data_IF_996942467922
#
_entry.id   IF_996942467922
#
_cell.length_a   1.000
_cell.length_b   1.000
_cell.length_c   1.000
_cell.angle_alpha   90.00
_cell.angle_beta   90.00
_cell.angle_gamma   90.00
#
_symmetry.space_group_name_H-M   'P 1'
#
loop_
_entity.id
_entity.type
_entity.pdbx_description
1 polymer ?
#
# COMPACT_ATOMS: atom_id res chain seq x y z
N UNK A 1 -11.47 -17.16 16.41
CA UNK A 1 -12.46 -17.13 17.10
C UNK A 1 -12.25 -15.84 17.75
N UNK A 2 -13.74 -15.20 18.39
CA UNK A 2 -13.26 -13.82 19.07
C UNK A 2 -13.62 -12.70 17.84
N UNK A 3 -15.24 -12.99 17.28
CA UNK A 3 -16.38 -12.51 17.54
C UNK A 3 -16.87 -11.02 17.52
N UNK A 4 -17.24 -11.33 15.82
CA UNK A 4 -18.31 -10.15 15.39
C UNK A 4 -19.05 -9.54 16.39
N UNK A 5 -18.89 -8.24 16.74
CA UNK A 5 -20.61 -7.70 17.28
C UNK A 5 -20.94 -7.23 16.08
N UNK A 6 -22.54 -7.70 16.03
CA UNK A 6 -23.47 -7.41 14.71
C UNK A 6 -24.29 -6.37 15.66
N UNK A 7 -24.53 -4.95 14.68
CA UNK A 7 -25.22 -4.11 15.03
C UNK A 7 -26.82 -4.45 14.20
N UNK A 8 -27.56 -4.89 14.72
CA UNK A 8 -28.76 -5.48 14.21
C UNK A 8 -29.76 -4.18 13.52
N UNK A 9 -30.67 -4.01 12.48
CA UNK A 9 -31.63 -4.00 11.51
C UNK A 9 -32.54 -4.94 11.83
N UNK A 10 -33.60 -5.17 11.84
CA UNK A 10 -34.51 -6.11 11.83
C UNK A 10 -35.43 -5.47 10.90
N UNK A 11 -35.09 -6.58 9.28
CA UNK A 11 -36.63 -6.31 8.78
C UNK A 11 -36.80 -7.92 8.22
N UNK A 12 -38.13 -7.68 9.20
CA UNK A 12 -39.30 -9.33 8.89
C UNK A 12 -39.16 -8.97 7.42
N UNK A 13 -39.80 -10.57 7.03
CA UNK A 13 -40.33 -10.87 5.05
C UNK A 13 -40.16 -12.11 4.68
N UNK A 14 -40.83 -12.95 4.85
CA UNK A 14 -41.54 -14.18 4.33
C UNK A 14 -40.38 -14.98 3.41
N UNK A 15 -40.87 -16.26 4.26
CA UNK A 15 -39.97 -17.73 3.48
C UNK A 15 -40.89 -18.25 2.21
N UNK A 16 -40.59 -18.20 1.08
CA UNK A 16 -40.97 -18.85 0.03
C UNK A 16 -39.51 -20.10 -0.43
N UNK A 17 -40.29 -21.38 -0.06
CA UNK A 17 -39.27 -22.58 -0.79
C UNK A 17 -39.70 -22.61 -2.46
N UNK A 18 -38.49 -23.63 -3.07
CA UNK A 18 -38.85 -24.40 -4.57
C UNK A 18 -38.09 -23.28 -5.54
N UNK A 19 -36.69 -24.08 -5.92
CA UNK A 19 -36.25 -25.32 -6.55
C UNK A 19 -34.88 -25.46 -6.97
N UNK A 20 -35.16 -26.98 -7.50
CA UNK A 20 -33.74 -27.11 -7.74
C UNK A 20 -33.61 -27.37 -9.71
N UNK A 21 -33.06 -26.13 -10.19
CA UNK A 21 -32.55 -26.23 -11.61
C UNK A 21 -31.23 -26.32 -11.44
N UNK A 22 -30.74 -27.63 -12.30
CA UNK A 22 -28.78 -27.96 -12.92
C UNK A 22 -29.05 -27.18 -14.26
N UNK A 23 -28.35 -26.04 -14.14
CA UNK A 23 -27.55 -25.22 -14.95
C UNK A 23 -26.06 -25.57 -15.31
N UNK A 24 -25.89 -26.62 -16.49
CA UNK A 24 -24.09 -26.52 -16.89
C UNK A 24 -24.24 -25.58 -17.49
N UNK A 25 -23.43 -24.65 -17.10
CA UNK A 25 -23.01 -23.77 -18.13
C UNK A 25 -21.19 -24.06 -18.09
N UNK A 26 -21.06 -24.31 -20.10
CA UNK A 26 -19.85 -24.70 -20.02
C UNK A 26 -19.04 -23.39 -20.40
N UNK A 27 -18.33 -23.20 -19.35
CA UNK A 27 -17.40 -22.09 -18.74
C UNK A 27 -16.44 -22.37 -20.22
N UNK A 28 -15.63 -21.78 -21.16
CA UNK A 28 -14.62 -21.38 -21.89
C UNK A 28 -13.34 -21.23 -20.98
N UNK A 29 -12.65 -22.36 -21.65
CA UNK A 29 -11.39 -22.40 -20.91
C UNK A 29 -10.45 -20.66 -20.88
N UNK A 30 -10.78 -20.07 -20.03
CA UNK A 30 -9.84 -18.91 -20.12
C UNK A 30 -8.51 -19.47 -20.57
N UNK A 31 -7.60 -19.05 -20.93
CA UNK A 31 -6.51 -19.20 -20.45
C UNK A 31 -5.34 -18.94 -19.87
N UNK A 32 -5.83 -19.37 -18.54
CA UNK A 32 -4.89 -19.33 -17.19
C UNK A 32 -3.46 -19.38 -17.54
N UNK A 33 -3.11 -18.42 -17.51
CA UNK A 33 -1.70 -18.12 -17.46
C UNK A 33 -1.77 -18.33 -15.79
N UNK A 34 -0.82 -19.70 -15.51
CA UNK A 34 -0.05 -19.98 -14.48
C UNK A 34 0.90 -19.43 -13.82
N UNK A 35 0.67 -18.88 -12.92
CA UNK A 35 1.78 -18.15 -11.81
C UNK A 35 3.04 -18.73 -11.48
N UNK A 36 4.18 -17.87 -12.25
CA UNK A 36 5.72 -18.09 -11.90
C UNK A 36 6.23 -17.36 -11.15
N UNK A 37 6.53 -18.45 -9.67
CA UNK A 37 7.32 -17.79 -8.80
C UNK A 37 9.10 -18.31 -8.99
N UNK A 38 9.81 -17.30 -8.45
CA UNK A 38 10.96 -17.36 -8.59
C UNK A 38 11.75 -16.89 -7.36
N UNK A 39 12.88 -16.52 -7.01
CA UNK A 39 13.36 -16.64 -5.66
C UNK A 39 13.53 -14.85 -6.07
N UNK A 40 13.39 -14.08 -7.29
CA UNK A 40 13.41 -12.80 -6.94
C UNK A 40 12.80 -12.15 -8.39
N UNK A 41 11.54 -12.98 -8.53
CA UNK A 41 10.33 -12.69 -9.55
C UNK A 41 8.92 -13.22 -8.91
N UNK A 42 7.88 -12.84 -9.70
CA UNK A 42 6.71 -13.55 -9.32
C UNK A 42 5.74 -12.85 -10.46
N UNK A 43 4.87 -14.11 -11.48
CA UNK A 43 4.50 -13.33 -12.52
C UNK A 43 3.22 -14.10 -12.56
N UNK A 44 1.91 -13.56 -12.89
CA UNK A 44 0.66 -14.03 -13.40
C UNK A 44 0.27 -13.16 -14.21
N UNK A 45 -1.16 -13.12 -14.77
CA UNK A 45 -2.24 -12.63 -15.70
C UNK A 45 -2.27 -11.21 -14.86
N UNK A 46 -2.43 -11.26 -14.01
CA UNK A 46 -2.99 -9.61 -13.65
C UNK A 46 -1.04 -9.05 -12.47
N UNK A 47 -0.65 -9.97 -12.06
CA UNK A 47 0.67 -9.25 -11.43
C UNK A 47 2.13 -10.09 -12.05
N UNK A 48 2.96 -8.48 -12.06
CA UNK A 48 4.68 -9.07 -12.36
C UNK A 48 5.29 -8.04 -11.17
N UNK A 49 6.06 -9.29 -10.79
CA UNK A 49 7.25 -8.27 -9.83
C UNK A 49 8.51 -8.87 -10.17
N UNK A 50 10.04 -8.03 -10.36
CA UNK A 50 11.18 -7.97 -10.17
C UNK A 50 12.04 -7.38 -9.23
N UNK A 51 12.57 -8.50 -8.53
CA UNK A 51 13.93 -7.81 -7.98
C UNK A 51 15.16 -8.02 -8.22
N UNK A 52 15.47 -6.64 -8.31
CA UNK A 52 17.14 -6.43 -9.01
C UNK A 52 18.11 -6.40 -7.54
N UNK A 53 18.98 -7.21 -7.58
CA UNK A 53 20.51 -6.17 -6.70
C UNK A 53 20.90 -5.52 -7.07
N UNK A 54 21.67 -4.10 -6.77
CA UNK A 54 22.52 -3.57 -7.22
C UNK A 54 23.37 -3.01 -6.59
N UNK A 55 24.88 -2.99 -7.05
CA UNK A 55 25.67 -2.32 -6.18
C UNK A 55 26.67 -1.43 -6.89
N UNK A 56 27.01 -0.32 -6.60
CA UNK A 56 27.47 1.11 -6.62
C UNK A 56 28.64 1.60 -5.75
N UNK A 57 29.22 2.69 -6.48
CA UNK A 57 30.57 2.66 -5.89
C UNK A 57 31.88 1.50 -5.01
N UNK A 58 32.42 1.64 -3.99
CA UNK A 58 33.17 1.21 -3.96
C UNK A 58 34.01 1.68 -2.51
N UNK A 59 34.95 0.93 -1.49
CA UNK A 59 35.10 0.46 -0.39
C UNK A 59 33.82 1.17 0.49
N UNK A 60 34.38 2.27 1.41
CA UNK A 60 33.28 3.16 2.43
C UNK A 60 32.16 3.94 1.54
N UNK A 61 32.22 3.61 0.04
CA UNK A 61 31.27 4.18 -0.66
C UNK A 61 30.38 3.71 -1.28
N UNK A 62 30.83 2.33 -1.23
CA UNK A 62 29.93 1.01 -2.00
C UNK A 62 28.58 1.38 -1.44
N UNK A 63 27.12 1.24 -2.04
CA UNK A 63 26.27 1.27 -1.77
C UNK A 63 25.79 0.11 -2.62
N UNK A 64 24.86 -1.00 -1.63
CA UNK A 64 24.02 -1.73 -1.88
C UNK A 64 22.42 -1.73 -1.81
N UNK A 65 21.81 -1.56 -2.67
CA UNK A 65 20.25 -1.51 -2.90
C UNK A 65 19.43 -2.44 -3.64
N UNK A 66 18.33 -2.77 -3.47
CA UNK A 66 17.38 -3.39 -4.70
C UNK A 66 16.06 -2.45 -5.28
N UNK A 67 16.23 -2.80 -6.56
CA UNK A 67 14.64 -2.51 -6.82
C UNK A 67 13.97 -3.50 -7.27
N UNK A 68 12.79 -3.00 -7.04
CA UNK A 68 11.29 -4.07 -7.17
C UNK A 68 10.75 -3.06 -7.86
N UNK A 69 10.77 -3.83 -9.52
CA UNK A 69 10.03 -3.43 -10.60
C UNK A 69 8.62 -4.05 -10.03
N UNK A 70 7.33 -3.54 -9.92
CA UNK A 70 5.59 -3.76 -9.80
C UNK A 70 4.79 -3.11 -10.86
N UNK A 71 4.11 -4.18 -11.36
CA UNK A 71 2.99 -4.01 -12.50
C UNK A 71 1.98 -4.93 -11.91
N UNK A 72 1.19 -4.15 -11.96
CA UNK A 72 -0.18 -4.56 -11.67
C UNK A 72 -1.69 -4.43 -12.75
N UNK A 73 -2.42 -5.12 -12.95
CA UNK A 73 -3.22 -5.10 -13.50
C UNK A 73 -4.72 -3.90 -12.83
N UNK A 74 -4.78 -4.02 -11.84
CA UNK A 74 -5.55 -3.32 -10.65
C UNK A 74 -4.99 -2.81 -9.15
N UNK A 75 -4.71 -1.62 -8.87
CA UNK A 75 -4.14 -0.76 -7.90
C UNK A 75 -4.57 -1.27 -6.71
N UNK A 76 -5.78 -1.63 -6.49
CA UNK A 76 -6.62 -2.46 -5.32
C UNK A 76 -5.55 -3.72 -4.34
N UNK A 77 -4.88 -4.61 -5.23
CA UNK A 77 -3.76 -5.31 -5.16
C UNK A 77 -2.72 -5.41 -4.71
N UNK A 78 -2.37 -3.54 -4.36
CA UNK A 78 -1.26 -2.93 -3.77
C UNK A 78 -2.03 -2.51 -2.52
N UNK A 79 -1.82 -3.21 -1.32
CA UNK A 79 -2.04 -3.26 -0.03
C UNK A 79 -1.60 -2.39 1.02
N UNK A 80 -2.07 -2.00 2.05
CA UNK A 80 -1.42 -1.84 3.45
C UNK A 80 -1.74 -2.43 4.40
N UNK A 81 -0.84 -3.15 5.33
CA UNK A 81 -1.17 -3.79 6.82
C UNK A 81 -0.62 -2.63 7.51
N UNK A 82 -1.18 -2.65 8.99
CA UNK A 82 -0.64 -2.53 10.48
C UNK A 82 0.13 -3.18 11.09
N UNK A 83 1.01 -2.96 12.04
CA UNK A 83 1.41 -3.63 12.72
C UNK A 83 0.26 -4.36 13.62
N UNK A 84 0.08 -5.60 14.23
CA UNK A 84 -0.40 -6.37 14.81
C UNK A 84 -1.74 -5.96 14.49
N UNK A 85 -2.40 -5.43 13.26
CA UNK A 85 -3.19 -5.42 12.80
C UNK A 85 -4.09 -4.65 13.06
N UNK A 86 -3.84 -3.41 14.24
CA UNK A 86 -4.20 -2.40 14.95
C UNK A 86 -3.71 -1.27 13.89
N UNK A 87 -4.80 0.15 14.15
CA UNK A 87 -4.26 1.26 13.84
C UNK A 87 -4.14 2.29 15.55
N UNK A 88 -2.81 2.51 15.36
CA UNK A 88 -2.08 2.69 16.64
C UNK A 88 -1.03 3.59 16.63
N UNK A 89 -0.16 4.11 17.86
CA UNK A 89 1.13 4.89 18.10
C UNK A 89 1.97 3.47 18.62
N UNK A 90 3.44 3.66 18.05
CA UNK A 90 3.91 2.62 18.81
C UNK A 90 3.71 1.41 19.17
N UNK A 91 3.16 0.87 18.04
CA UNK A 91 2.87 -0.74 17.13
C UNK A 91 4.19 -1.28 16.67
N UNK A 92 4.90 -2.20 16.90
CA UNK A 92 5.75 -2.74 16.09
C UNK A 92 5.64 -4.03 16.13
N UNK A 93 5.60 -4.03 14.74
CA UNK A 93 5.80 -5.82 13.69
C UNK A 93 6.79 -5.90 13.02
N UNK A 94 7.78 -6.84 12.64
CA UNK A 94 8.44 -7.37 11.65
C UNK A 94 7.45 -7.42 10.30
N UNK A 95 8.39 -6.83 9.11
CA UNK A 95 7.52 -6.47 8.28
C UNK A 95 7.48 -7.67 7.54
N UNK A 96 8.18 -9.27 7.48
CA UNK A 96 8.11 -10.63 7.26
C UNK A 96 7.09 -10.96 7.94
N UNK A 97 6.72 -10.74 9.29
CA UNK A 97 5.52 -11.73 10.06
C UNK A 97 4.43 -11.07 9.51
N UNK A 98 3.74 -9.47 9.17
CA UNK A 98 2.78 -8.76 8.60
C UNK A 98 2.97 -9.35 7.34
N UNK A 99 3.56 -9.61 6.42
CA UNK A 99 4.26 -10.53 5.10
C UNK A 99 3.27 -11.62 4.99
N UNK A 100 3.50 -12.37 5.85
CA UNK A 100 2.90 -13.63 5.89
C UNK A 100 1.78 -13.97 6.81
N UNK A 101 1.19 -13.08 7.54
CA UNK A 101 -0.42 -12.71 8.33
C UNK A 101 -1.10 -12.50 7.03
N UNK A 102 -0.51 -11.71 6.05
CA UNK A 102 -1.32 -11.41 4.90
C UNK A 102 -1.01 -11.93 3.64
N UNK A 103 -0.03 -12.90 3.54
CA UNK A 103 -0.12 -13.82 2.34
C UNK A 103 0.57 -13.08 1.36
N UNK A 104 1.54 -12.06 1.71
CA UNK A 104 1.64 -10.86 0.50
C UNK A 104 2.74 -11.83 -0.53
N UNK A 105 3.10 -11.44 -1.67
CA UNK A 105 3.93 -11.85 -2.74
C UNK A 105 5.38 -10.98 -2.33
N UNK A 106 5.42 -9.63 -1.88
CA UNK A 106 6.41 -8.81 -1.86
C UNK A 106 5.81 -7.68 -0.45
N UNK A 107 6.53 -7.64 0.35
CA UNK A 107 6.09 -6.47 1.30
C UNK A 107 7.64 -5.59 1.69
N UNK A 108 7.33 -4.16 2.00
CA UNK A 108 8.36 -3.56 2.18
C UNK A 108 8.04 -2.43 3.02
N UNK A 109 8.21 -1.94 4.42
CA UNK A 109 7.91 -1.20 5.35
C UNK A 109 7.28 0.13 4.60
N UNK A 110 6.33 0.89 5.00
CA UNK A 110 5.79 1.96 4.91
C UNK A 110 6.08 2.99 5.16
N UNK A 111 5.21 4.04 5.73
CA UNK A 111 5.72 5.71 5.94
C UNK A 111 5.47 5.20 7.66
N UNK A 112 6.04 6.31 8.54
CA UNK A 112 6.66 6.62 9.74
C UNK A 112 4.94 7.24 10.37
N UNK A 113 3.92 6.29 10.31
CA UNK A 113 3.08 6.62 10.78
C UNK A 113 2.76 6.92 12.03
N UNK A 114 3.07 5.39 12.46
CA UNK A 114 3.16 5.01 14.19
C UNK A 114 3.64 6.16 15.10
N UNK A 115 4.88 6.50 14.46
CA UNK A 115 5.28 7.72 15.75
C UNK A 115 4.95 8.97 15.60
N UNK A 116 3.47 9.07 14.89
CA UNK A 116 3.45 10.35 14.10
C UNK A 116 1.43 10.41 14.58
N UNK A 117 1.45 11.77 15.15
CA UNK A 117 -0.16 11.97 15.52
C UNK A 117 -0.72 13.08 14.45
N UNK A 118 0.04 13.43 13.33
CA UNK A 118 0.10 14.04 11.76
C UNK A 118 0.38 13.41 10.17
N UNK A 119 0.21 13.75 9.97
CA UNK A 119 -0.25 13.35 8.50
C UNK A 119 -1.04 12.91 7.98
N UNK A 120 -1.78 13.14 6.96
CA UNK A 120 -2.65 12.44 6.25
C UNK A 120 -3.25 11.07 5.87
N UNK A 121 -3.85 10.04 6.19
CA UNK A 121 -4.15 8.15 6.26
C UNK A 121 -4.83 7.76 5.60
N UNK A 122 -4.53 7.62 4.46
CA UNK A 122 -5.59 6.51 4.30
C UNK A 122 -5.36 5.17 3.49
N UNK A 123 -5.12 4.01 4.15
CA UNK A 123 -4.86 3.03 3.91
C UNK A 123 -6.39 1.72 3.25
N UNK A 124 -5.95 1.12 1.92
CA UNK A 124 -6.73 0.61 1.33
C UNK A 124 -8.23 1.17 1.19
N UNK A 125 -8.01 2.58 1.18
CA UNK A 125 -9.70 3.30 0.85
C UNK A 125 -10.07 3.73 2.03
N UNK A 126 -9.83 3.48 2.74
CA UNK A 126 -10.38 3.62 4.32
C UNK A 126 -9.06 5.26 5.05
N UNK A 127 -10.00 5.85 5.77
CA UNK A 127 -9.90 7.49 6.49
C UNK A 127 -9.38 6.57 7.72
N UNK A 128 -7.86 6.71 7.97
CA UNK A 128 -7.52 6.90 9.51
C UNK A 128 -7.35 7.91 10.20
N UNK A 129 -6.54 8.49 9.39
CA UNK A 129 -6.73 10.30 10.16
C UNK A 129 -6.44 11.26 8.83
N UNK A 130 -7.15 12.40 9.44
CA UNK A 130 -6.60 13.64 8.34
C UNK A 130 -6.26 14.96 9.06
N UNK A 131 -4.90 14.59 9.68
CA UNK A 131 -3.98 15.86 10.30
C UNK A 131 -3.09 16.43 9.41
N UNK A 132 -3.02 16.62 7.99
CA UNK A 132 -2.09 17.52 7.38
C UNK A 132 -1.25 18.38 7.39
N UNK A 133 0.24 17.93 7.32
CA UNK A 133 1.12 18.92 7.80
C UNK A 133 2.56 18.90 6.99
N UNK A 134 3.10 17.90 6.11
CA UNK A 134 3.70 18.28 5.32
C UNK A 134 3.20 17.98 3.95
N UNK A 135 4.38 17.57 2.75
CA UNK A 135 3.98 16.75 1.36
C UNK A 135 3.69 15.75 1.74
N UNK A 136 2.62 15.21 1.01
CA UNK A 136 2.41 13.46 1.24
C UNK A 136 2.24 12.69 -0.22
N UNK A 137 2.64 11.95 -0.38
CA UNK A 137 2.37 11.22 -1.82
C UNK A 137 1.13 10.13 -1.86
N UNK A 138 0.62 10.08 -2.81
CA UNK A 138 -0.83 8.91 -2.78
C UNK A 138 -0.48 8.03 -4.44
N UNK A 139 -1.19 6.93 -4.11
CA UNK A 139 -1.54 5.71 -5.11
C UNK A 139 -3.18 6.21 -5.28
N UNK A 140 -3.25 6.64 -6.85
CA UNK A 140 -4.49 6.77 -6.89
C UNK A 140 -5.55 5.23 -7.62
N UNK A 141 -6.57 4.81 -7.54
CA UNK A 141 -7.28 3.96 -8.42
C UNK A 141 -7.01 3.68 -9.94
N UNK A 142 -6.78 4.59 -10.53
CA UNK A 142 -6.56 4.72 -11.88
C UNK A 142 -4.93 4.54 -12.37
N UNK A 143 -3.89 4.38 -11.38
CA UNK A 143 -2.63 4.37 -11.22
C UNK A 143 -1.74 5.08 -11.15
N UNK A 144 -2.29 6.27 -11.04
CA UNK A 144 -1.38 7.76 -10.68
C UNK A 144 -0.69 7.65 -9.02
N UNK A 145 0.40 7.73 -8.98
CA UNK A 145 1.45 8.66 -7.71
C UNK A 145 1.44 10.11 -8.27
N UNK A 146 0.77 10.54 -7.07
CA UNK A 146 0.54 12.02 -6.99
C UNK A 146 1.73 12.54 -5.89
N UNK A 147 2.22 13.35 -5.83
CA UNK A 147 2.99 14.52 -4.64
C UNK A 147 1.55 15.90 -4.32
N UNK A 148 1.45 15.90 -3.22
CA UNK A 148 0.43 16.84 -2.85
C UNK A 148 0.79 17.31 -1.00
N UNK A 149 0.31 18.34 -1.21
CA UNK A 149 0.49 19.11 -0.15
C UNK A 149 -0.47 19.40 1.20
N UNK A 150 -0.54 18.31 2.07
CA UNK A 150 -1.23 17.76 2.91
C UNK A 150 -2.34 18.76 3.77
N UNK A 151 -0.88 20.31 4.09
CA UNK A 151 -1.68 21.33 4.76
C UNK A 151 -2.97 22.02 3.35
N UNK A 152 -3.32 22.31 2.60
CA UNK A 152 -4.01 22.53 1.39
C UNK A 152 -5.40 21.51 1.16
N UNK A 153 -4.89 20.23 1.84
CA UNK A 153 -5.53 19.08 1.42
C UNK A 153 -6.18 18.24 2.23
N UNK A 154 -7.46 17.59 2.18
CA UNK A 154 -8.32 16.70 3.05
C UNK A 154 -8.36 15.47 2.86
N UNK A 155 -8.18 14.29 3.62
CA UNK A 155 -8.54 13.07 3.39
C UNK A 155 -9.85 12.94 2.54
N UNK A 156 -10.81 13.27 3.05
CA UNK A 156 -12.34 13.39 1.81
C UNK A 156 -12.11 13.90 0.77
N UNK A 157 -10.95 15.09 0.58
CA UNK A 157 -11.03 15.08 -0.92
C UNK A 157 -10.09 14.48 -1.94
N UNK A 158 -9.00 13.76 -1.07
CA UNK A 158 -8.26 12.42 -1.84
C UNK A 158 -9.07 11.37 -2.06
N UNK A 159 -9.82 10.83 -1.72
CA UNK A 159 -10.93 9.91 -1.22
C UNK A 159 -11.75 9.97 -2.00
N UNK A 160 -12.87 11.41 -2.52
CA UNK A 160 -13.56 11.79 -3.21
C UNK A 160 -12.73 11.61 -5.14
N UNK A 161 -11.14 11.63 -4.91
CA UNK A 161 -10.26 12.15 -6.37
C UNK A 161 -10.04 10.56 -6.25
N UNK A 162 -10.31 9.35 -5.74
CA UNK A 162 -9.96 7.86 -5.77
C UNK A 162 -8.85 7.20 -5.43
N UNK A 163 -8.17 8.18 -4.67
CA UNK A 163 -6.95 8.23 -3.54
C UNK A 163 -7.31 6.71 -2.96
N UNK A 164 -6.30 5.48 -2.91
CA UNK A 164 -6.48 3.88 -2.24
C UNK A 164 -5.56 4.13 -1.08
N UNK A 165 -4.31 4.76 -1.71
CA UNK A 165 -3.21 4.40 -0.08
C UNK A 165 -2.41 6.22 -0.19
N UNK A 166 -2.41 6.63 0.93
CA UNK A 166 -1.72 7.79 1.04
C UNK A 166 -0.11 7.55 2.14
N UNK A 167 0.98 8.50 1.69
CA UNK A 167 2.41 7.69 2.34
C UNK A 167 2.88 9.39 2.82
N UNK A 168 2.47 9.68 4.23
CA UNK A 168 2.84 10.78 5.08
C UNK A 168 4.68 11.03 4.97
N UNK A 169 5.69 10.46 3.84
CA UNK A 169 6.40 11.11 3.64
C UNK A 169 7.12 12.14 3.12
N UNK A 170 8.14 13.05 3.29
CA UNK A 170 8.88 14.19 2.51
C UNK A 170 10.02 14.12 2.97
N UNK A 171 11.23 14.89 1.69
CA UNK A 171 10.51 15.45 1.08
C UNK A 171 10.05 14.43 -0.36
N UNK A 172 9.46 15.52 -1.08
CA UNK A 172 9.28 14.18 -2.65
C UNK A 172 10.84 14.00 -3.18
N UNK A 173 10.88 12.91 -4.36
CA UNK A 173 12.03 12.74 -4.72
C UNK A 173 12.10 13.42 -6.16
N UNK A 174 11.04 13.63 -7.25
CA UNK A 174 10.46 13.33 -8.43
C UNK A 174 9.32 13.50 -7.87
N UNK A 175 9.00 14.43 -9.18
CA UNK A 175 7.59 15.34 -8.91
C UNK A 175 7.68 15.70 -10.96
N UNK A 176 6.39 15.03 -11.48
CA UNK A 176 6.44 15.45 -13.01
C UNK A 176 7.31 14.61 -13.86
N UNK A 177 8.27 13.66 -13.50
CA UNK A 177 9.25 13.05 -14.18
C UNK A 177 10.43 14.49 -13.65
N UNK A 178 10.84 14.54 -12.86
CA UNK A 178 11.70 15.37 -12.76
C UNK A 178 12.31 15.30 -11.12
N UNK A 179 13.47 15.13 -11.39
CA UNK A 179 13.86 15.18 -10.15
C UNK A 179 14.02 16.77 -9.07
N UNK A 180 13.70 16.74 -7.98
CA UNK A 180 13.49 18.09 -7.13
C UNK A 180 14.73 18.95 -6.68
N UNK A 181 15.36 19.60 -7.01
CA UNK A 181 16.28 20.38 -6.59
C UNK A 181 16.57 20.33 -5.23
N UNK A 182 17.87 20.60 -4.49
CA UNK A 182 18.13 20.87 -2.99
C UNK A 182 18.08 19.26 -2.29
N UNK A 183 17.11 18.32 -3.20
CA UNK A 183 17.27 17.63 -2.38
C UNK A 183 18.39 16.23 -1.71
N UNK A 184 19.87 16.60 -2.14
CA UNK A 184 20.77 16.42 -1.80
C UNK A 184 21.20 17.24 -0.30
N UNK A 185 20.70 17.67 0.23
CA UNK A 185 20.63 19.05 1.02
C UNK A 185 19.55 18.85 2.10
N UNK A 186 18.54 18.09 1.77
CA UNK A 186 17.65 17.74 2.85
C UNK A 186 18.43 16.35 3.54
N UNK A 187 18.62 17.00 5.14
CA UNK A 187 18.33 16.09 6.12
C UNK A 187 17.17 15.92 6.93
N UNK A 188 16.78 14.98 6.73
CA UNK A 188 15.19 14.19 7.51
C UNK A 188 15.28 13.89 9.26
N UNK A 189 16.36 13.44 9.46
CA UNK A 189 16.71 13.18 10.98
C UNK A 189 17.86 13.78 11.30
N UNK A 190 17.43 14.70 12.05
CA UNK A 190 18.27 15.46 12.66
C UNK A 190 18.47 15.45 14.47
N UNK A 191 18.48 14.20 14.94
CA UNK A 191 18.09 13.49 16.20
C UNK A 191 19.82 13.42 16.58
N UNK A 192 20.11 14.28 17.56
CA UNK A 192 21.69 13.67 17.81
C UNK A 192 22.50 12.32 18.31
N UNK A 193 23.27 12.24 17.36
CA UNK A 193 23.38 10.83 17.44
C UNK A 193 24.03 9.87 16.18
N UNK A 194 23.02 10.06 15.20
CA UNK A 194 22.89 9.88 13.53
C UNK A 194 24.01 10.39 12.55
N UNK A 195 24.52 11.26 13.10
CA UNK A 195 26.02 11.35 12.24
C UNK A 195 27.32 10.78 12.33
#
# INVERSE_FOLDING_TARGET
YAEREANGQDYTGQSVTTDAGTTTDDAASADTVEAVLTDTSYTDADTSITVTRYVTGSGSDQVVYYVADIQVSDVTQVLSAFADNQFGQNIVEDTSSIAADNNALLAINGDYYGFRTSGILIRNGVIYRDSGTRTGAAFTLDGELIVYDETTTTAEELLARGVWQTLSFGPALVDGGQVLDGIDRVEVDTNIGNH
#
